data_IF_124818393992
#
_entry.id   IF_124818393992
#
_cell.length_a   1.000
_cell.length_b   1.000
_cell.length_c   1.000
_cell.angle_alpha   90.00
_cell.angle_beta   90.00
_cell.angle_gamma   90.00
#
_symmetry.space_group_name_H-M   'P 1'
#
loop_
_entity.id
_entity.type
_entity.pdbx_description
1 polymer ?
#
# COMPACT_ATOMS: atom_id res chain seq x y z
N UNK A 1 3.07 9.25 -18.58
CA UNK A 1 4.04 7.82 -18.10
C UNK A 1 2.42 7.26 -17.85
N UNK A 2 2.37 6.30 -19.43
CA UNK A 2 1.38 5.01 -19.32
C UNK A 2 1.64 4.35 -18.05
N UNK A 3 0.95 4.34 -17.04
CA UNK A 3 0.46 3.10 -16.08
C UNK A 3 0.74 1.89 -16.91
N UNK A 4 1.78 0.90 -16.62
CA UNK A 4 1.45 -0.35 -17.45
C UNK A 4 -0.02 -0.99 -17.03
N UNK A 5 -0.42 -1.40 -17.91
CA UNK A 5 -1.69 -2.25 -17.99
C UNK A 5 -1.42 -3.12 -16.99
N UNK A 6 -1.97 -3.25 -15.78
CA UNK A 6 -2.02 -3.73 -14.29
C UNK A 6 -2.72 -4.78 -14.92
N UNK A 7 -3.45 -5.37 -15.54
CA UNK A 7 -4.18 -6.50 -16.14
C UNK A 7 -3.55 -8.08 -15.77
N UNK A 8 -2.31 -7.95 -16.22
CA UNK A 8 -1.68 -9.07 -15.97
C UNK A 8 -0.54 -9.48 -14.88
N UNK A 9 -0.58 -8.64 -13.63
CA UNK A 9 -0.13 -8.32 -12.67
C UNK A 9 -0.21 -9.43 -11.95
N UNK A 10 0.59 -10.23 -11.49
CA UNK A 10 0.68 -11.39 -10.28
C UNK A 10 0.49 -10.41 -8.91
N UNK A 11 -0.22 -11.50 -8.18
CA UNK A 11 -0.46 -11.06 -6.24
C UNK A 11 1.11 -10.64 -6.24
N UNK A 12 2.07 -11.14 -6.86
CA UNK A 12 3.64 -10.79 -5.60
C UNK A 12 4.22 -9.09 -6.44
N UNK A 13 3.85 -9.05 -7.58
CA UNK A 13 3.94 -7.90 -8.68
C UNK A 13 3.09 -6.72 -7.61
N UNK A 14 2.00 -6.58 -7.36
CA UNK A 14 1.17 -5.46 -6.46
C UNK A 14 2.14 -5.90 -5.43
N UNK A 15 2.59 -6.35 -4.54
CA UNK A 15 2.94 -6.66 -3.79
C UNK A 15 4.04 -5.71 -3.14
N UNK A 16 4.60 -6.10 -4.10
CA UNK A 16 5.88 -5.23 -4.22
C UNK A 16 6.07 -3.72 -5.14
N UNK A 17 5.14 -3.65 -5.79
CA UNK A 17 4.47 -2.11 -6.11
C UNK A 17 3.96 -1.51 -4.93
N UNK A 18 3.07 -2.21 -3.66
CA UNK A 18 2.78 -1.31 -2.97
C UNK A 18 3.40 -1.38 -1.92
N UNK A 19 4.69 -1.89 -1.81
CA UNK A 19 5.63 -1.92 -0.51
C UNK A 19 6.59 -0.96 -0.89
N UNK A 20 7.18 -0.60 -2.47
CA UNK A 20 7.93 0.48 -3.31
C UNK A 20 6.90 1.86 -2.30
N UNK A 21 5.69 1.65 -3.09
CA UNK A 21 4.82 2.83 -2.73
C UNK A 21 4.70 3.70 -1.62
N UNK A 22 4.53 2.98 -0.59
CA UNK A 22 4.94 3.27 1.07
C UNK A 22 6.20 3.52 1.49
N UNK A 23 7.23 2.46 1.31
CA UNK A 23 8.25 2.56 1.58
C UNK A 23 9.33 3.25 0.47
N UNK A 24 9.03 2.96 -0.17
CA UNK A 24 10.25 4.07 -1.36
C UNK A 24 10.85 5.41 -1.80
N UNK A 25 9.97 6.22 -1.14
CA UNK A 25 10.27 7.11 -0.82
C UNK A 25 11.26 7.95 0.42
N UNK A 26 12.19 8.49 0.65
CA UNK A 26 13.26 8.78 1.43
C UNK A 26 13.10 10.18 1.72
N UNK A 27 12.21 10.85 1.03
CA UNK A 27 12.07 12.77 1.15
C UNK A 27 9.83 12.03 2.22
N UNK A 28 9.81 12.95 3.34
CA UNK A 28 8.32 12.96 3.27
C UNK A 28 7.66 13.59 2.72
N UNK A 29 7.49 14.45 1.92
CA UNK A 29 6.97 15.00 1.14
C UNK A 29 6.23 14.44 -0.06
N UNK A 30 7.15 12.92 -0.69
CA UNK A 30 6.57 12.48 -1.68
C UNK A 30 5.87 11.30 -0.98
N UNK A 31 5.90 11.41 -0.07
CA UNK A 31 5.15 9.50 0.83
C UNK A 31 3.68 9.76 0.23
N UNK A 32 3.09 8.99 0.59
CA UNK A 32 1.81 8.51 -0.37
C UNK A 32 1.04 9.42 0.77
N UNK A 33 -0.06 9.97 0.68
CA UNK A 33 -1.13 11.05 1.47
C UNK A 33 -1.98 9.27 2.30
N UNK A 34 -2.69 9.73 3.34
CA UNK A 34 -3.37 8.81 4.01
C UNK A 34 -4.63 8.62 3.55
N UNK A 35 -5.37 9.21 3.06
CA UNK A 35 -6.60 9.12 1.98
C UNK A 35 -6.29 8.22 0.62
N UNK A 36 -4.48 8.39 0.41
CA UNK A 36 -4.47 7.84 -1.15
C UNK A 36 -4.01 6.21 -0.46
N UNK A 37 -3.72 6.03 0.62
CA UNK A 37 -2.94 4.71 1.22
C UNK A 37 -4.60 3.67 1.38
N UNK A 38 -5.39 4.64 2.00
CA UNK A 38 -6.59 3.77 2.31
C UNK A 38 -7.60 3.58 1.31
N UNK A 39 -7.43 4.04 0.24
CA UNK A 39 -8.15 3.89 -1.32
C UNK A 39 -7.34 2.80 -1.50
N UNK A 40 -6.31 2.73 -2.13
CA UNK A 40 -5.40 1.63 -2.36
C UNK A 40 -5.57 0.28 -1.41
N UNK A 41 -5.70 0.62 -0.01
CA UNK A 41 -6.07 -0.82 0.57
C UNK A 41 -7.44 -1.03 0.58
N UNK A 42 -8.38 -0.54 0.34
CA UNK A 42 -9.99 -0.58 -0.22
C UNK A 42 -9.80 -1.82 -1.56
N UNK A 43 -8.64 -1.07 -2.50
CA UNK A 43 -8.98 -1.57 -3.89
C UNK A 43 -8.03 -3.28 -3.50
N UNK A 44 -7.35 -3.28 -2.71
CA UNK A 44 -6.84 -4.41 -2.56
C UNK A 44 -7.66 -5.55 -1.95
N UNK A 45 -8.37 -5.07 -0.98
CA UNK A 45 -9.41 -5.53 -0.82
C UNK A 45 -10.70 -6.09 -1.03
N UNK A 46 -10.81 -5.74 -1.99
CA UNK A 46 -11.64 -5.25 -3.45
C UNK A 46 -11.45 -6.57 -4.85
N UNK A 47 -9.79 -6.75 -4.23
CA UNK A 47 -9.66 -7.93 -5.65
C UNK A 47 -10.18 -8.88 -5.86
N UNK A 48 -10.14 -9.84 -6.62
CA UNK A 48 -10.80 -11.02 -6.83
C UNK A 48 -9.26 -12.03 -5.81
N UNK A 49 -8.06 -11.40 -5.73
CA UNK A 49 -6.97 -12.10 -4.99
C UNK A 49 -6.47 -11.62 -3.27
N UNK A 50 -7.45 -11.11 -3.22
CA UNK A 50 -7.69 -10.61 -1.37
C UNK A 50 -7.53 -11.00 -0.63
N UNK A 51 -7.29 -12.81 -0.99
CA UNK A 51 -7.04 -13.91 -0.24
C UNK A 51 -5.82 -14.56 -0.59
N UNK A 52 -4.75 -14.06 -1.53
CA UNK A 52 -4.01 -14.04 -1.67
C UNK A 52 -2.63 -14.05 -0.68
N UNK A 53 -2.07 -14.89 -0.18
CA UNK A 53 -0.87 -13.83 0.43
C UNK A 53 0.22 -13.01 0.29
N UNK A 54 0.33 -12.58 -0.92
CA UNK A 54 0.70 -11.64 -1.21
C UNK A 54 0.39 -10.60 -1.24
N UNK A 55 -1.27 -10.47 -1.20
CA UNK A 55 -1.95 -9.15 -1.99
C UNK A 55 -2.47 -8.77 0.28
N UNK A 56 -2.27 -10.42 0.86
CA UNK A 56 -2.62 -10.02 2.43
C UNK A 56 -1.24 -9.33 3.10
N UNK A 57 -0.47 -9.34 2.86
CA UNK A 57 0.92 -8.48 2.96
C UNK A 57 0.55 -7.19 2.50
N UNK A 58 0.62 -7.12 1.35
CA UNK A 58 0.66 -5.68 0.79
C UNK A 58 -1.02 -4.95 1.92
N UNK A 59 -1.68 -5.36 1.84
CA UNK A 59 -3.08 -5.02 3.04
C UNK A 59 -2.54 -4.57 4.21
N UNK A 60 -1.39 -5.48 4.54
CA UNK A 60 -0.51 -5.30 5.93
C UNK A 60 0.31 -4.04 5.86
N UNK A 61 0.97 -3.79 4.75
CA UNK A 61 1.48 -2.47 4.67
C UNK A 61 1.09 -1.30 5.13
N UNK A 62 -0.43 -1.45 3.64
CA UNK A 62 -1.17 0.14 4.02
C UNK A 62 -1.63 -0.10 5.39
N UNK A 63 -2.20 -1.10 6.39
CA UNK A 63 -1.98 -0.92 8.07
C UNK A 63 -1.73 -0.21 8.38
N UNK A 64 -0.40 -0.57 8.31
CA UNK A 64 1.04 -0.55 9.34
C UNK A 64 1.03 1.14 8.73
N UNK A 65 1.37 1.72 7.78
CA UNK A 65 1.56 2.95 7.33
C UNK A 65 0.02 4.09 7.50
N UNK A 66 -0.96 2.90 7.51
CA UNK A 66 -2.13 3.62 8.20
C UNK A 66 -2.47 3.53 9.80
N UNK A 67 -1.80 3.29 10.44
CA UNK A 67 -1.92 3.12 11.93
C UNK A 67 -1.73 4.39 12.53
N UNK A 68 -1.98 4.96 13.40
CA UNK A 68 -2.25 6.64 14.16
C UNK A 68 -0.65 6.36 14.64
N UNK A 69 0.33 6.99 14.50
CA UNK A 69 1.51 7.09 15.45
C UNK A 69 1.12 6.64 16.92
N UNK A 70 1.46 5.66 17.39
CA UNK A 70 1.86 5.95 18.95
C UNK A 70 2.59 6.91 19.38
N UNK A 71 3.20 7.68 18.58
CA UNK A 71 3.96 9.03 18.75
C UNK A 71 3.45 9.98 18.51
N UNK A 72 2.20 10.36 18.83
CA UNK A 72 1.57 11.34 19.77
C UNK A 72 1.01 11.45 20.90
N UNK A 73 1.61 10.61 21.99
CA UNK A 73 1.47 10.71 23.38
C UNK A 73 2.86 11.24 23.77
N UNK A 74 2.95 12.31 24.57
CA UNK A 74 4.07 13.04 24.73
C UNK A 74 5.39 13.39 23.72
N UNK A 75 6.06 14.54 24.05
CA UNK A 75 6.51 15.75 24.32
C UNK A 75 6.72 17.04 23.33
#
# INVERSE_FOLDING_TARGET
MKFMDIEDATPETVRDVVDMCIWGFSSPENWPTRASVKEMMEALMASDHAHHPAIREAIGYCIEYLRPDSDNIMI
#
